data_IF_410868279505
#
_entry.id   IF_410868279505
#
_cell.length_a   1.000
_cell.length_b   1.000
_cell.length_c   1.000
_cell.angle_alpha   90.00
_cell.angle_beta   90.00
_cell.angle_gamma   90.00
#
_symmetry.space_group_name_H-M   'P 1'
#
loop_
_entity.id
_entity.type
_entity.pdbx_description
1 polymer ?
#
# COMPACT_ATOMS: atom_id res chain seq x y z
N UNK A 1 -19.55 10.71 -0.30
CA UNK A 1 -18.74 9.84 -0.71
C UNK A 1 -17.68 10.22 0.54
N UNK A 2 -17.31 8.98 1.56
CA UNK A 2 -16.25 9.23 2.33
C UNK A 2 -15.29 9.25 1.54
N UNK A 3 -14.55 10.58 1.78
CA UNK A 3 -13.12 10.99 0.91
C UNK A 3 -12.47 10.07 1.22
N UNK A 4 -11.00 9.39 0.83
CA UNK A 4 -10.47 8.51 1.03
C UNK A 4 -9.24 9.28 1.75
N UNK A 5 -8.77 8.45 3.12
CA UNK A 5 -7.63 9.47 3.80
C UNK A 5 -6.12 8.73 3.50
N UNK A 6 -5.30 9.48 3.15
CA UNK A 6 -4.48 8.63 2.62
C UNK A 6 -2.94 9.78 3.14
N UNK A 7 -3.54 10.67 4.34
CA UNK A 7 -2.34 11.53 4.56
C UNK A 7 -1.36 10.78 5.87
N UNK A 8 -0.51 9.74 5.58
CA UNK A 8 0.35 9.43 5.88
C UNK A 8 1.72 9.60 5.54
N UNK A 9 2.63 9.60 6.49
CA UNK A 9 3.71 10.69 6.30
C UNK A 9 4.71 9.51 5.26
N UNK A 10 5.26 9.73 4.46
CA UNK A 10 6.11 8.57 3.62
C UNK A 10 7.73 8.05 4.08
N UNK A 11 7.52 7.18 4.28
CA UNK A 11 9.26 6.32 4.75
C UNK A 11 10.21 6.45 3.50
N UNK A 12 11.41 6.83 4.39
CA UNK A 12 12.33 6.14 2.94
C UNK A 12 12.68 4.89 2.48
N UNK A 13 13.10 4.58 1.43
CA UNK A 13 13.48 3.16 1.00
C UNK A 13 11.89 2.47 1.04
N UNK A 14 10.41 2.72 0.70
CA UNK A 14 9.09 2.46 1.19
C UNK A 14 8.28 3.22 0.45
N UNK A 15 7.82 2.77 -1.08
CA UNK A 15 6.84 3.49 -1.60
C UNK A 15 5.60 2.68 -1.20
N UNK A 16 4.41 3.20 -1.69
CA UNK A 16 3.13 3.11 -1.59
C UNK A 16 2.30 2.86 -2.83
N UNK A 17 1.30 2.59 -2.86
CA UNK A 17 0.35 2.29 -3.60
C UNK A 17 -1.23 2.11 -3.46
N UNK A 18 -2.07 2.85 -3.48
CA UNK A 18 -3.14 2.04 -3.96
C UNK A 18 -4.21 1.87 -4.89
N UNK A 19 -4.63 0.36 -5.26
CA UNK A 19 -4.59 -0.31 -6.01
C UNK A 19 -6.38 -1.22 -5.96
N UNK A 20 -6.52 -1.65 -6.83
CA UNK A 20 -7.86 -2.45 -6.83
C UNK A 20 -9.17 -1.69 -6.73
N UNK A 21 -10.04 -1.87 -6.35
CA UNK A 21 -11.32 -0.92 -6.77
C UNK A 21 -11.32 0.63 -6.05
N UNK A 22 -10.52 0.95 -4.97
CA UNK A 22 -10.40 1.93 -4.45
C UNK A 22 -9.99 2.78 -5.79
N UNK A 23 -9.51 2.42 -6.62
CA UNK A 23 -8.99 3.13 -7.68
C UNK A 23 -9.99 3.23 -9.25
N UNK A 24 -10.71 2.96 -9.24
CA UNK A 24 -12.12 2.47 -10.26
C UNK A 24 -13.53 2.83 -9.94
N UNK A 25 -14.02 2.99 -8.55
CA UNK A 25 -14.85 2.83 -8.24
C UNK A 25 -15.31 4.46 -6.86
N UNK A 26 -15.94 4.94 -7.26
CA UNK A 26 -16.71 6.00 -5.98
C UNK A 26 -17.11 5.41 -4.92
N UNK A 27 -17.42 4.17 -4.84
CA UNK A 27 -18.20 3.37 -3.67
C UNK A 27 -17.20 1.70 -3.27
N UNK A 28 -15.53 2.06 -3.06
CA UNK A 28 -15.12 0.82 -2.87
C UNK A 28 -15.38 0.19 -1.64
N UNK A 29 -15.64 -1.42 -1.82
CA UNK A 29 -16.29 -1.97 -0.48
C UNK A 29 -14.41 -1.98 0.22
N UNK A 30 -13.07 -1.66 0.00
CA UNK A 30 -12.27 -2.03 0.98
C UNK A 30 -10.92 -1.36 0.00
N UNK A 31 -9.73 -1.04 0.46
CA UNK A 31 -8.94 -0.33 0.47
C UNK A 31 -7.51 -1.46 -0.04
N UNK A 32 -7.18 -1.88 -0.71
CA UNK A 32 -5.59 -2.78 -1.42
C UNK A 32 -5.08 -1.90 -1.58
N UNK A 33 -3.33 -1.76 -1.05
CA UNK A 33 -2.38 -1.54 -0.13
C UNK A 33 -1.10 -2.33 -1.42
N UNK A 34 -0.88 -1.56 -1.98
CA UNK A 34 0.79 -1.95 -2.46
C UNK A 34 2.06 -1.32 -1.64
N UNK A 35 2.55 -2.43 -0.59
CA UNK A 35 3.79 -1.84 -0.11
C UNK A 35 5.07 -2.22 -0.69
N UNK A 36 6.30 -1.38 -1.75
CA UNK A 36 7.34 -1.72 -2.15
C UNK A 36 8.38 -1.50 -1.31
N UNK A 37 9.41 -2.53 -0.70
CA UNK A 37 10.26 -2.22 -0.24
C UNK A 37 12.02 -2.47 -0.89
N UNK A 38 12.73 -1.50 -0.50
CA UNK A 38 14.39 -1.80 -0.80
C UNK A 38 15.29 -2.63 0.05
N UNK A 39 15.18 -4.07 -0.33
CA UNK A 39 15.68 -5.22 0.35
C UNK A 39 17.56 -4.74 1.05
N UNK A 40 17.82 -3.64 0.05
CA UNK A 40 19.34 -3.17 0.46
C UNK A 40 19.20 -2.36 1.90
N UNK A 41 17.86 -1.91 1.86
CA UNK A 41 18.08 -0.59 3.02
C UNK A 41 16.95 -1.35 4.43
N UNK A 42 16.03 -1.63 3.94
CA UNK A 42 14.82 -2.20 4.87
C UNK A 42 14.82 -3.84 4.92
N UNK A 43 14.70 -4.21 5.80
CA UNK A 43 14.80 -6.16 6.85
C UNK A 43 13.41 -6.11 6.35
N UNK A 44 13.43 -7.67 6.46
CA UNK A 44 11.85 -8.06 5.84
C UNK A 44 11.16 -8.23 7.59
N UNK A 45 11.18 -7.91 8.14
CA UNK A 45 11.22 -7.63 9.35
C UNK A 45 10.80 -6.26 9.97
N UNK A 46 11.11 -5.19 9.34
CA UNK A 46 10.95 -3.73 9.54
C UNK A 46 9.41 -3.66 8.57
N UNK A 47 10.03 -4.03 7.07
CA UNK A 47 9.02 -3.92 5.91
C UNK A 47 7.18 -5.05 6.72
N UNK A 48 7.63 -5.47 7.13
CA UNK A 48 6.36 -6.44 7.78
C UNK A 48 5.99 -5.61 8.91
N UNK A 49 6.62 -5.00 10.03
CA UNK A 49 6.29 -4.30 11.12
C UNK A 49 5.37 -2.94 10.52
N UNK A 50 6.48 -2.57 9.47
CA UNK A 50 5.48 -1.28 8.77
C UNK A 50 4.06 -1.39 8.18
N UNK A 51 4.37 -2.83 7.81
CA UNK A 51 2.56 -2.83 6.83
C UNK A 51 1.81 -2.95 8.52
N UNK A 52 2.00 -3.68 8.99
CA UNK A 52 1.49 -3.26 10.45
C UNK A 52 0.54 -2.09 10.87
N UNK A 53 1.33 -1.59 10.94
CA UNK A 53 1.96 0.12 10.88
C UNK A 53 0.62 0.66 10.70
N UNK A 54 1.18 0.39 8.83
CA UNK A 54 0.25 1.21 8.01
C UNK A 54 -1.30 1.18 8.32
N UNK A 55 -1.22 -0.19 8.16
CA UNK A 55 -2.52 -0.58 8.33
C UNK A 55 -3.33 -0.08 9.65
N UNK A 56 -2.55 -0.23 10.43
CA UNK A 56 -3.88 0.52 11.59
C UNK A 56 -3.51 1.57 11.55
N UNK A 57 -2.85 2.44 11.12
CA UNK A 57 -3.21 3.97 10.63
C UNK A 57 -4.26 4.00 10.27
N UNK A 58 -3.42 3.81 8.16
CA UNK A 58 -5.19 3.68 7.47
C UNK A 58 -6.50 3.04 8.11
N UNK A 59 -6.47 2.39 8.99
CA UNK A 59 -8.25 1.97 9.64
C UNK A 59 -8.90 3.06 10.64
N UNK A 60 -7.53 3.66 11.02
CA UNK A 60 -8.32 4.78 11.99
C UNK A 60 -8.54 5.96 11.34
N UNK A 61 -7.87 5.87 10.01
CA UNK A 61 -8.31 7.52 9.21
C UNK A 61 -9.62 6.61 8.51
N UNK A 62 -10.22 5.68 8.20
CA UNK A 62 -10.75 4.97 7.34
C UNK A 62 -11.44 4.28 7.98
N UNK A 63 -13.28 3.88 7.56
CA UNK A 63 -14.00 3.19 7.57
C UNK A 63 -14.37 1.92 7.52
N UNK A 64 -13.32 2.09 6.06
CA UNK A 64 -13.13 0.00 5.51
C UNK A 64 -12.09 -0.45 5.73
N UNK A 65 -12.16 -1.91 5.13
CA UNK A 65 -11.39 -2.46 5.50
C UNK A 65 -9.57 -2.72 4.88
N UNK A 66 -8.78 -2.79 4.87
CA UNK A 66 -7.54 -2.36 4.41
C UNK A 66 -6.73 -3.83 4.52
N UNK A 67 -6.36 -3.74 3.11
CA UNK A 67 -5.64 -5.13 3.35
C UNK A 67 -4.76 -4.98 2.17
N UNK A 68 -3.51 -5.37 2.15
CA UNK A 68 -2.27 -4.66 1.81
C UNK A 68 -0.84 -5.79 1.88
N UNK A 69 -0.87 -5.88 0.52
CA UNK A 69 0.46 -6.77 0.09
C UNK A 69 1.55 -6.15 0.29
N UNK A 70 2.66 -6.85 0.51
CA UNK A 70 3.95 -6.57 0.96
C UNK A 70 4.92 -6.96 -0.43
N UNK A 71 5.84 -6.19 -1.11
CA UNK A 71 6.59 -6.83 -1.98
C UNK A 71 7.98 -6.27 -2.01
N UNK A 72 9.33 -7.02 -2.09
CA UNK A 72 10.34 -6.13 -2.75
C UNK A 72 10.29 -5.53 -3.63
N UNK A 73 11.26 -4.98 -3.97
CA UNK A 73 11.66 -4.52 -5.18
C UNK A 73 11.61 -5.47 -6.76
N UNK A 74 12.56 -6.62 -6.07
CA UNK A 74 12.72 -7.75 -6.79
C UNK A 74 11.36 -8.77 -7.18
N UNK A 75 10.54 -8.62 -6.34
CA UNK A 75 9.30 -9.42 -6.37
C UNK A 75 8.62 -9.00 -7.35
N UNK A 76 8.42 -7.25 -6.93
CA UNK A 76 7.84 -6.34 -7.69
C UNK A 76 8.14 -6.40 -9.31
N UNK A 77 9.65 -6.39 -9.34
CA UNK A 77 9.95 -6.30 -10.98
C UNK A 77 9.75 -7.82 -11.59
N UNK A 78 9.63 -8.75 -10.76
CA UNK A 78 9.17 -10.32 -11.57
C UNK A 78 7.62 -10.57 -10.99
N UNK A 79 6.86 -9.97 -10.71
CA UNK A 79 5.59 -9.65 -10.78
C UNK A 79 5.20 -8.61 -12.01
N UNK A 80 5.84 -7.75 -12.16
CA UNK A 80 5.51 -6.77 -13.09
C UNK A 80 4.07 -6.04 -12.96
N UNK A 81 3.83 -6.01 -11.00
CA UNK A 81 2.83 -5.29 -10.93
C UNK A 81 2.10 -4.37 -11.29
N UNK A 82 3.41 -3.23 -10.88
CA UNK A 82 2.85 -2.22 -11.26
C UNK A 82 3.15 -1.74 -12.70
N UNK A 83 3.29 -2.75 -13.71
CA UNK A 83 2.79 -2.75 -14.91
C UNK A 83 1.33 -2.95 -15.60
N UNK A 84 0.86 -3.74 -14.56
CA UNK A 84 -0.38 -4.50 -15.20
C UNK A 84 -1.45 -3.93 -14.33
N UNK A 85 -1.32 -3.30 -13.07
CA UNK A 85 -2.30 -2.39 -12.47
C UNK A 85 -2.25 -1.54 -12.42
N UNK A 86 -3.26 -0.81 -12.38
CA UNK A 86 -3.88 0.68 -11.87
C UNK A 86 -3.86 0.88 -10.79
N UNK A 87 -2.93 1.60 -10.52
CA UNK A 87 -2.60 2.55 -9.13
C UNK A 87 -2.37 4.14 -9.09
N UNK A 88 -2.24 4.11 -7.49
CA UNK A 88 -2.34 5.53 -7.36
C UNK A 88 -1.28 5.58 -6.14
N UNK A 89 -0.12 6.66 -6.27
CA UNK A 89 0.99 6.71 -5.27
C UNK A 89 0.75 7.35 -4.25
N UNK A 90 0.62 6.84 -2.88
CA UNK A 90 0.35 8.04 -1.55
C UNK A 90 1.54 7.82 -0.43
#
# INVERSE_FOLDING_TARGET
MKELRLDIKPRAHITRYVFGSAVYSDTPSDIDVAIIYDRQYVSVEDAIAYRRALVNEMRVLNSMMIDAILLSMEEEMEMAFLENAKYLAF
#
